data_IF_397845097528
#
_entry.id   IF_397845097528
#
_cell.length_a   1.000
_cell.length_b   1.000
_cell.length_c   1.000
_cell.angle_alpha   90.00
_cell.angle_beta   90.00
_cell.angle_gamma   90.00
#
_symmetry.space_group_name_H-M   'P 1'
#
loop_
_entity.id
_entity.type
_entity.pdbx_description
1 polymer ?
#
# COMPACT_ATOMS: atom_id res chain seq x y z
N UNK A 1 -60.75 -28.81 63.01
CA UNK A 1 -60.14 -30.05 63.40
C UNK A 1 -58.83 -29.79 61.92
N UNK A 2 -58.03 -29.77 62.11
CA UNK A 2 -56.92 -29.11 60.98
C UNK A 2 -56.49 -30.25 60.28
N UNK A 3 -56.33 -30.89 59.15
CA UNK A 3 -55.22 -31.77 58.19
C UNK A 3 -53.86 -31.19 58.45
N UNK A 4 -52.76 -32.30 58.38
CA UNK A 4 -51.86 -31.94 58.40
C UNK A 4 -50.95 -31.63 56.93
N UNK A 5 -50.60 -30.30 56.96
CA UNK A 5 -50.03 -30.05 55.70
C UNK A 5 -48.64 -30.76 55.45
N UNK A 6 -48.76 -31.74 54.30
CA UNK A 6 -47.51 -32.55 54.09
C UNK A 6 -46.09 -31.85 53.77
N UNK A 7 -45.44 -31.73 54.42
CA UNK A 7 -43.97 -30.97 54.13
C UNK A 7 -42.95 -31.73 53.06
N UNK A 8 -43.13 -31.47 51.90
CA UNK A 8 -42.42 -32.05 51.03
C UNK A 8 -40.68 -31.42 51.27
N UNK A 9 -39.99 -32.78 51.35
CA UNK A 9 -38.62 -32.69 51.68
C UNK A 9 -37.93 -32.31 50.22
N UNK A 10 -36.96 -31.62 50.48
CA UNK A 10 -36.04 -31.17 49.44
C UNK A 10 -35.26 -32.21 48.75
N UNK A 11 -35.53 -32.83 48.04
CA UNK A 11 -34.47 -33.57 47.10
C UNK A 11 -32.87 -32.92 47.01
N UNK A 12 -31.91 -33.66 48.09
CA UNK A 12 -30.50 -33.29 47.51
C UNK A 12 -30.24 -34.30 46.37
N UNK A 13 -29.87 -33.43 45.04
CA UNK A 13 -29.23 -33.72 44.76
C UNK A 13 -27.61 -33.97 44.63
N UNK A 14 -27.26 -35.26 44.33
CA UNK A 14 -26.04 -35.57 44.67
C UNK A 14 -24.88 -34.56 44.11
N UNK A 15 -23.70 -34.36 44.85
CA UNK A 15 -22.75 -33.61 44.39
C UNK A 15 -22.59 -34.18 43.16
N UNK A 16 -22.16 -32.92 42.04
CA UNK A 16 -21.48 -33.25 40.63
C UNK A 16 -20.18 -33.74 40.66
N UNK A 17 -20.07 -34.97 40.21
CA UNK A 17 -18.78 -36.04 40.06
C UNK A 17 -17.94 -35.57 39.10
N UNK A 18 -16.81 -34.42 39.53
CA UNK A 18 -16.27 -33.88 38.76
C UNK A 18 -14.69 -34.81 37.87
N UNK A 19 -14.87 -36.20 39.34
CA UNK A 19 -13.76 -36.76 39.27
C UNK A 19 -14.06 -38.36 38.31
N UNK A 20 -15.17 -38.06 37.63
CA UNK A 20 -15.54 -39.10 36.40
C UNK A 20 -14.78 -39.11 35.14
N UNK A 21 -14.06 -40.40 34.88
CA UNK A 21 -13.21 -40.45 33.48
C UNK A 21 -13.35 -39.82 32.30
N UNK A 22 -14.53 -39.83 32.12
CA UNK A 22 -15.27 -38.99 31.07
C UNK A 22 -15.57 -37.20 31.46
N UNK A 23 -15.31 -36.65 32.37
CA UNK A 23 -15.48 -35.14 32.66
C UNK A 23 -14.28 -35.02 32.86
N UNK A 24 -13.29 -35.86 33.33
CA UNK A 24 -11.38 -35.76 33.48
C UNK A 24 -11.00 -35.18 31.86
N UNK A 25 -11.77 -35.93 30.95
CA UNK A 25 -11.59 -36.41 29.82
C UNK A 25 -11.96 -34.82 28.42
N UNK A 26 -12.82 -34.70 29.14
CA UNK A 26 -13.72 -33.01 28.65
C UNK A 26 -13.15 -31.69 29.19
N UNK A 27 -12.86 -31.64 30.61
CA UNK A 27 -11.97 -30.62 30.94
C UNK A 27 -10.05 -30.74 30.51
N UNK A 28 -9.89 -31.63 30.10
CA UNK A 28 -8.41 -32.21 29.85
C UNK A 28 -8.44 -31.33 28.14
N UNK A 29 -9.60 -32.23 27.46
CA UNK A 29 -9.74 -30.85 25.89
C UNK A 29 -9.89 -29.93 25.83
N UNK A 30 -10.78 -29.31 27.01
CA UNK A 30 -10.65 -27.77 27.07
C UNK A 30 -9.55 -27.10 27.60
N UNK A 31 -8.55 -27.80 28.43
CA UNK A 31 -7.46 -27.15 28.86
C UNK A 31 -6.30 -27.46 27.68
N UNK A 32 -6.58 -28.71 26.59
CA UNK A 32 -5.84 -28.42 25.57
C UNK A 32 -5.94 -27.67 24.28
N UNK A 33 -7.33 -27.08 24.21
CA UNK A 33 -7.40 -26.46 23.17
C UNK A 33 -7.97 -24.51 23.72
N UNK A 34 -7.62 -24.44 25.00
CA UNK A 34 -7.40 -23.25 25.64
C UNK A 34 -5.76 -23.04 25.09
N UNK A 35 -4.90 -24.05 25.99
CA UNK A 35 -3.52 -24.04 25.23
C UNK A 35 -2.97 -23.74 24.01
N UNK A 36 -4.19 -24.49 22.81
CA UNK A 36 -3.99 -24.30 21.56
C UNK A 36 -4.31 -22.78 21.05
N UNK A 37 -5.05 -22.13 21.62
CA UNK A 37 -5.53 -20.70 21.40
C UNK A 37 -4.55 -19.71 21.90
N UNK A 38 -3.92 -20.11 22.56
CA UNK A 38 -2.66 -19.01 23.36
C UNK A 38 -1.78 -19.34 22.65
N UNK A 39 -1.46 -20.74 22.22
CA UNK A 39 -0.25 -21.01 21.20
C UNK A 39 -0.35 -19.84 20.17
N UNK A 40 -1.49 -20.15 19.07
CA UNK A 40 -1.82 -19.21 18.18
C UNK A 40 -1.59 -17.80 18.45
N UNK A 41 -2.41 -17.21 19.45
CA UNK A 41 -2.17 -16.17 20.17
C UNK A 41 -0.44 -15.62 19.97
N UNK A 42 0.25 -16.47 20.52
CA UNK A 42 2.08 -16.33 20.89
C UNK A 42 2.67 -16.42 19.17
N UNK A 43 2.19 -16.87 18.33
CA UNK A 43 2.56 -17.03 17.04
C UNK A 43 1.70 -16.19 15.87
N UNK A 44 0.84 -15.25 16.38
CA UNK A 44 0.59 -14.16 15.89
C UNK A 44 1.19 -13.00 16.22
N UNK A 45 1.53 -13.05 17.73
CA UNK A 45 2.30 -11.92 18.55
C UNK A 45 3.50 -11.52 17.88
N UNK A 46 4.08 -12.27 17.05
CA UNK A 46 5.45 -12.06 16.32
C UNK A 46 5.18 -10.78 14.85
N UNK A 47 6.19 -9.59 15.17
CA UNK A 47 5.78 -8.44 14.42
C UNK A 47 6.30 -9.11 12.84
N UNK A 48 7.18 -10.20 12.49
CA UNK A 48 7.08 -10.52 11.58
C UNK A 48 5.83 -11.01 10.45
N UNK A 49 5.15 -11.29 10.93
CA UNK A 49 3.89 -12.16 10.63
C UNK A 49 2.77 -10.56 10.07
N UNK A 50 2.99 -9.54 10.66
CA UNK A 50 2.12 -8.01 10.74
C UNK A 50 3.18 -7.25 9.80
N UNK A 51 4.10 -7.49 9.44
CA UNK A 51 5.40 -6.30 8.32
C UNK A 51 4.26 -6.14 7.31
N UNK A 52 4.28 -6.73 6.83
CA UNK A 52 3.21 -6.22 5.32
C UNK A 52 1.70 -5.17 5.65
N UNK A 53 1.42 -5.24 6.91
CA UNK A 53 0.07 -4.22 7.17
C UNK A 53 0.83 -3.08 7.57
N UNK A 54 1.76 -2.82 8.34
CA UNK A 54 2.26 -1.76 8.37
C UNK A 54 3.32 -1.05 7.05
N UNK A 55 3.60 -2.10 6.32
CA UNK A 55 4.31 -1.12 4.81
C UNK A 55 3.14 -0.70 4.05
N UNK A 56 2.02 -1.52 4.27
CA UNK A 56 0.62 -0.96 3.60
C UNK A 56 0.21 0.33 4.33
N UNK A 57 0.57 0.67 5.62
CA UNK A 57 -0.28 1.70 6.26
C UNK A 57 0.68 2.61 6.29
N UNK A 58 1.32 3.10 5.69
CA UNK A 58 1.99 4.70 5.29
C UNK A 58 1.35 5.65 4.93
N UNK A 59 1.16 6.94 5.83
CA UNK A 59 0.17 7.76 5.87
C UNK A 59 -0.71 8.27 4.67
N UNK A 60 -1.86 8.27 4.80
CA UNK A 60 -3.10 8.46 3.59
C UNK A 60 -2.36 9.91 3.86
N UNK A 61 -1.24 10.11 3.33
CA UNK A 61 -0.88 11.66 2.29
C UNK A 61 -2.29 11.94 0.95
N UNK A 62 -2.57 12.67 1.28
CA UNK A 62 -3.97 13.20 0.63
C UNK A 62 -3.60 13.34 -0.79
N UNK A 63 -3.43 11.59 -1.32
CA UNK A 63 -3.37 12.35 -2.97
C UNK A 63 -3.49 13.25 -3.82
N UNK A 64 -2.59 13.68 -4.41
CA UNK A 64 -2.46 15.22 -4.72
C UNK A 64 -4.21 14.76 -6.00
N UNK A 65 -4.57 16.27 -6.27
CA UNK A 65 -5.75 16.16 -7.14
C UNK A 65 -5.66 15.94 -8.88
N UNK A 66 -5.85 14.97 -9.39
CA UNK A 66 -5.12 14.45 -11.12
C UNK A 66 -5.61 15.87 -12.21
N UNK A 67 -4.60 16.64 -11.96
CA UNK A 67 -4.57 17.08 -13.14
C UNK A 67 -4.52 16.86 -14.79
N UNK A 68 -5.44 17.57 -15.72
CA UNK A 68 -4.73 17.03 -17.02
C UNK A 68 -3.49 18.02 -17.37
N UNK A 69 -2.41 16.96 -18.23
CA UNK A 69 -1.55 17.75 -18.31
C UNK A 69 -1.18 17.54 -19.65
N UNK A 70 -2.15 17.77 -20.83
CA UNK A 70 -2.06 17.33 -22.07
C UNK A 70 -1.79 18.87 -22.45
N UNK A 71 -0.97 18.91 -23.52
CA UNK A 71 -0.32 20.06 -24.03
C UNK A 71 -1.93 20.43 -24.95
N UNK A 72 -2.18 21.69 -24.70
CA UNK A 72 -3.51 22.22 -25.73
C UNK A 72 -2.67 23.25 -26.19
N UNK A 73 -2.41 23.70 -27.67
CA UNK A 73 -2.02 25.16 -28.20
C UNK A 73 -2.87 25.83 -27.31
N UNK A 74 -2.33 27.30 -27.62
CA UNK A 74 -3.58 28.34 -26.97
C UNK A 74 -4.16 28.50 -28.95
N UNK A 75 -6.08 28.73 -28.52
CA UNK A 75 -6.84 28.91 -29.54
C UNK A 75 -5.49 30.23 -30.37
N UNK A 76 -5.16 29.89 -31.65
CA UNK A 76 -4.72 31.06 -32.93
C UNK A 76 -5.81 32.14 -32.87
N UNK A 77 -5.61 33.26 -32.40
CA UNK A 77 -5.93 34.67 -32.49
C UNK A 77 -5.30 34.66 -33.97
N UNK A 78 -6.37 35.04 -35.20
CA UNK A 78 -5.94 34.91 -36.07
C UNK A 78 -4.44 36.18 -35.94
N UNK A 79 -2.79 35.64 -36.82
CA UNK A 79 -2.72 36.47 -37.27
C UNK A 79 -2.55 38.15 -36.79
N UNK A 80 -1.74 38.63 -35.58
CA UNK A 80 -0.74 40.25 -35.66
C UNK A 80 0.96 39.49 -36.29
N UNK A 81 0.78 40.71 -36.85
CA UNK A 81 2.09 40.12 -37.79
C UNK A 81 3.68 40.07 -36.86
N UNK A 82 4.77 39.26 -37.25
CA UNK A 82 5.99 38.73 -37.37
C UNK A 82 6.64 40.41 -37.19
N UNK A 83 6.91 41.08 -36.01
CA UNK A 83 7.95 42.34 -36.06
C UNK A 83 8.89 41.78 -34.89
N UNK A 84 10.09 41.18 -36.33
CA UNK A 84 11.35 40.74 -35.47
C UNK A 84 11.89 41.96 -35.41
N UNK A 85 11.72 41.93 -34.00
CA UNK A 85 12.91 43.05 -33.02
C UNK A 85 13.99 42.46 -32.81
N UNK A 86 15.39 42.68 -33.96
CA UNK A 86 16.98 42.51 -33.80
C UNK A 86 17.14 43.55 -32.65
N UNK A 87 17.02 43.34 -31.29
CA UNK A 87 17.97 44.23 -30.67
C UNK A 87 19.29 43.80 -30.51
N UNK A 88 20.09 44.52 -31.03
CA UNK A 88 21.40 44.33 -31.22
C UNK A 88 21.82 44.88 -29.79
N UNK A 89 21.89 44.11 -29.04
CA UNK A 89 22.90 44.48 -27.60
C UNK A 89 24.42 44.42 -28.07
N UNK A 90 25.20 45.30 -28.48
CA UNK A 90 26.75 45.60 -27.86
C UNK A 90 27.24 45.82 -27.14
N UNK A 91 28.11 44.80 -26.47
CA UNK A 91 28.42 44.87 -25.06
C UNK A 91 29.51 45.82 -25.37
N UNK A 92 29.59 46.63 -24.04
CA UNK A 92 30.45 47.52 -23.49
C UNK A 92 32.04 47.03 -23.46
N UNK A 93 33.11 47.93 -24.51
CA UNK A 93 34.07 46.93 -24.19
C UNK A 93 35.09 47.56 -22.89
N UNK A 94 34.96 46.72 -21.81
CA UNK A 94 36.46 46.77 -20.66
C UNK A 94 35.55 46.12 -19.35
N UNK A 95 34.90 45.37 -19.33
CA UNK A 95 34.73 44.58 -18.27
C UNK A 95 35.81 43.22 -17.63
N UNK A 96 36.95 44.18 -17.23
CA UNK A 96 37.73 43.31 -15.58
C UNK A 96 37.07 42.30 -15.14
N UNK A 97 37.60 41.32 -15.04
CA UNK A 97 37.71 40.35 -14.36
C UNK A 97 37.32 40.78 -12.72
N UNK A 98 36.28 40.91 -12.51
CA UNK A 98 35.51 41.45 -11.07
C UNK A 98 34.17 40.52 -10.72
N UNK A 99 35.00 39.75 -9.56
CA UNK A 99 33.78 38.87 -9.00
C UNK A 99 32.56 39.69 -8.75
N UNK A 100 31.12 39.64 -9.91
CA UNK A 100 29.92 40.49 -9.62
C UNK A 100 29.40 39.85 -8.70
N UNK A 101 29.31 40.41 -7.19
CA UNK A 101 28.38 39.87 -5.92
C UNK A 101 27.16 40.72 -6.54
N UNK A 102 26.55 39.43 -6.95
CA UNK A 102 24.91 39.04 -7.18
C UNK A 102 24.77 39.31 -6.28
N UNK A 103 23.41 40.68 -6.44
CA UNK A 103 22.77 41.43 -4.68
C UNK A 103 22.01 40.09 -4.01
N UNK A 104 21.65 39.71 -2.84
CA UNK A 104 21.19 38.37 -2.23
C UNK A 104 19.80 39.28 -2.22
N UNK A 105 18.63 38.44 -3.13
CA UNK A 105 17.09 38.80 -3.61
C UNK A 105 16.57 38.15 -2.33
N UNK A 106 15.91 38.25 -1.81
CA UNK A 106 14.97 37.88 -0.64
C UNK A 106 14.22 36.34 -1.35
N UNK A 107 14.37 35.40 -1.19
CA UNK A 107 13.52 33.98 -1.15
C UNK A 107 14.21 33.38 -2.90
N UNK A 108 15.31 34.03 -3.35
CA UNK A 108 16.39 33.40 -4.22
C UNK A 108 17.50 32.66 -3.64
N UNK A 109 17.71 31.68 -3.86
CA UNK A 109 19.05 30.77 -3.55
C UNK A 109 20.22 31.56 -4.26
N UNK A 110 21.73 31.67 -3.31
CA UNK A 110 23.10 32.68 -3.71
C UNK A 110 23.31 32.63 -5.31
N UNK A 111 23.27 33.43 -5.66
CA UNK A 111 23.87 32.91 -7.58
C UNK A 111 23.03 33.24 -8.03
N UNK A 112 21.79 32.98 -7.66
CA UNK A 112 20.56 32.94 -8.91
C UNK A 112 19.76 34.56 -8.78
N UNK A 113 20.31 35.36 -10.30
CA UNK A 113 19.69 36.30 -11.50
C UNK A 113 18.08 36.31 -11.56
N UNK A 114 17.46 36.98 -10.71
CA UNK A 114 15.85 36.77 -10.91
C UNK A 114 15.81 37.43 -12.53
N UNK A 115 16.38 38.47 -12.96
CA UNK A 115 16.63 39.24 -14.09
C UNK A 115 16.64 38.34 -15.37
N UNK A 116 17.79 37.23 -15.54
CA UNK A 116 17.61 36.12 -16.52
C UNK A 116 16.57 35.04 -16.64
N UNK A 117 16.15 34.71 -15.17
CA UNK A 117 14.68 34.11 -15.09
C UNK A 117 13.77 34.62 -16.11
N UNK A 118 13.58 35.97 -16.44
CA UNK A 118 12.45 36.47 -17.47
C UNK A 118 12.55 35.61 -19.08
N UNK A 119 13.98 35.68 -19.35
CA UNK A 119 14.28 34.63 -20.82
C UNK A 119 13.40 33.16 -20.84
N UNK A 120 13.17 32.65 -19.78
CA UNK A 120 12.83 30.97 -19.25
C UNK A 120 10.94 31.55 -20.03
N UNK A 121 10.95 30.39 -20.76
CA UNK A 121 9.63 30.59 -21.37
C UNK A 121 9.11 29.04 -21.13
N UNK A 122 7.84 29.05 -20.29
CA UNK A 122 7.35 27.85 -20.13
C UNK A 122 6.27 27.51 -21.18
N UNK A 123 5.89 25.87 -21.23
CA UNK A 123 5.05 24.97 -22.21
C UNK A 123 6.00 25.30 -23.36
N UNK A 124 6.57 25.32 -23.41
CA UNK A 124 8.00 25.33 -24.65
C UNK A 124 8.40 23.97 -24.33
N UNK A 125 9.02 23.27 -25.83
CA UNK A 125 10.00 22.20 -25.96
C UNK A 125 11.24 22.91 -25.44
N UNK A 126 12.32 21.98 -24.80
CA UNK A 126 13.71 21.83 -24.68
C UNK A 126 14.60 22.36 -25.33
N UNK A 127 15.04 23.25 -25.36
CA UNK A 127 16.11 23.58 -26.27
C UNK A 127 17.36 23.37 -26.17
N UNK A 128 18.73 22.71 -26.57
CA UNK A 128 19.99 22.66 -26.06
C UNK A 128 20.62 23.85 -26.03
N UNK A 129 20.35 25.34 -26.26
CA UNK A 129 20.83 26.49 -26.56
C UNK A 129 20.18 27.33 -25.65
N UNK A 130 19.48 26.92 -24.90
CA UNK A 130 19.01 28.03 -23.49
C UNK A 130 20.19 28.17 -22.34
N UNK A 131 20.19 29.50 -22.57
CA UNK A 131 21.87 29.79 -21.56
C UNK A 131 21.38 30.20 -20.01
N UNK A 132 20.12 30.39 -19.79
CA UNK A 132 20.02 30.22 -18.19
C UNK A 132 19.85 29.08 -18.17
N UNK A 133 19.52 28.02 -18.80
CA UNK A 133 19.66 26.41 -18.16
C UNK A 133 21.22 26.52 -18.15
N UNK A 134 22.05 26.37 -18.50
CA UNK A 134 23.26 26.27 -18.25
C UNK A 134 23.96 27.36 -17.27
N UNK A 135 23.47 27.97 -17.11
CA UNK A 135 23.94 29.16 -15.96
C UNK A 135 23.22 28.37 -14.60
N UNK A 136 22.38 27.79 -14.50
CA UNK A 136 21.99 27.46 -13.24
C UNK A 136 22.33 25.96 -12.97
N UNK A 137 22.65 25.19 -13.98
CA UNK A 137 23.74 23.80 -13.80
C UNK A 137 25.04 24.06 -13.91
N UNK A 138 25.47 25.31 -14.02
CA UNK A 138 27.17 25.77 -13.22
C UNK A 138 26.97 26.27 -11.89
N UNK A 139 25.98 27.03 -11.71
CA UNK A 139 25.71 27.36 -9.91
C UNK A 139 25.75 25.97 -9.24
N UNK A 140 24.86 25.41 -9.67
CA UNK A 140 24.53 23.72 -8.97
C UNK A 140 25.58 23.29 -8.80
N UNK A 141 26.70 22.84 -9.75
CA UNK A 141 28.25 22.19 -9.78
C UNK A 141 29.10 23.18 -9.21
N UNK A 142 29.12 24.09 -8.83
CA UNK A 142 29.98 25.24 -8.09
C UNK A 142 29.47 24.92 -6.61
N UNK A 143 28.64 24.78 -6.39
CA UNK A 143 27.64 24.91 -5.09
C UNK A 143 27.30 23.42 -4.45
N UNK A 144 28.15 23.05 -3.01
CA UNK A 144 28.56 21.86 -2.42
C UNK A 144 27.21 21.43 -1.70
N UNK A 145 27.07 20.58 -1.86
CA UNK A 145 25.90 19.51 -1.41
C UNK A 145 25.19 20.06 -0.05
N UNK A 146 25.95 20.30 1.03
CA UNK A 146 26.30 20.65 2.50
C UNK A 146 25.41 22.02 2.43
N UNK A 147 25.34 23.18 1.50
CA UNK A 147 25.21 24.49 1.28
C UNK A 147 23.91 24.25 0.89
N UNK A 148 23.48 23.42 -0.47
CA UNK A 148 22.22 22.96 -1.01
C UNK A 148 20.85 22.60 0.01
N UNK A 149 21.50 21.59 1.03
CA UNK A 149 20.84 21.21 2.12
C UNK A 149 20.63 21.68 2.84
N UNK A 150 21.62 22.68 3.28
CA UNK A 150 21.74 23.11 4.78
C UNK A 150 20.79 24.83 4.30
N UNK A 151 20.64 25.20 3.33
CA UNK A 151 19.81 26.49 2.95
C UNK A 151 18.46 26.11 3.02
N UNK A 152 17.96 25.38 4.01
CA UNK A 152 16.56 24.67 4.13
C UNK A 152 15.31 24.95 3.00
N UNK A 153 15.62 24.01 1.45
CA UNK A 153 14.68 24.03 1.01
C UNK A 153 13.22 24.02 1.03
N UNK A 154 12.63 24.57 0.43
CA UNK A 154 10.88 24.26 0.48
C UNK A 154 10.45 23.09 0.08
N UNK A 155 9.60 22.61 0.92
CA UNK A 155 9.32 21.03 0.34
C UNK A 155 8.51 21.47 -0.51
N UNK A 156 8.21 20.89 -2.27
CA UNK A 156 7.00 20.88 -2.84
C UNK A 156 6.51 19.81 -3.64
N UNK A 157 5.23 19.71 -4.16
CA UNK A 157 4.84 18.52 -4.39
C UNK A 157 4.19 19.21 -6.43
N UNK A 158 4.31 18.44 -6.91
CA UNK A 158 4.04 18.33 -8.40
C UNK A 158 2.66 19.77 -8.44
N UNK A 159 1.81 19.59 -8.35
CA UNK A 159 1.09 20.86 -7.89
C UNK A 159 1.05 21.78 -8.37
N UNK A 160 2.15 22.65 -6.87
CA UNK A 160 2.90 23.61 -6.98
C UNK A 160 3.45 24.39 -7.86
N UNK A 161 4.25 23.17 -8.53
CA UNK A 161 5.14 23.26 -9.31
C UNK A 161 4.70 23.62 -10.46
N UNK A 162 3.52 22.90 -10.91
CA UNK A 162 2.37 22.87 -12.11
C UNK A 162 1.64 23.90 -12.14
N UNK A 163 1.08 24.99 -11.15
CA UNK A 163 0.35 25.76 -11.59
C UNK A 163 1.14 26.93 -10.99
N UNK A 164 1.75 27.32 -10.35
CA UNK A 164 2.34 28.44 -9.51
C UNK A 164 4.02 28.31 -10.02
N UNK A 165 4.10 28.35 -11.58
CA UNK A 165 5.84 28.05 -12.07
C UNK A 165 6.17 29.64 -11.64
N UNK A 166 5.74 30.83 -11.77
CA UNK A 166 6.32 31.92 -11.51
C UNK A 166 6.89 32.30 -10.28
N UNK A 167 5.82 31.62 -9.51
CA UNK A 167 6.25 31.78 -7.78
C UNK A 167 7.73 30.48 -7.60
N UNK A 168 7.98 29.85 -8.36
CA UNK A 168 9.33 29.15 -7.98
C UNK A 168 10.47 29.24 -9.06
N UNK A 169 10.21 29.71 -9.87
CA UNK A 169 11.22 30.07 -10.93
C UNK A 169 12.22 30.07 -10.38
N UNK A 170 13.11 29.43 -10.47
CA UNK A 170 14.82 29.74 -9.74
C UNK A 170 15.06 29.03 -7.99
N UNK A 171 13.83 28.99 -7.59
CA UNK A 171 13.79 28.99 -6.33
C UNK A 171 14.25 27.67 -6.25
N UNK A 172 14.85 27.35 -4.65
CA UNK A 172 15.72 25.99 -4.17
C UNK A 172 14.33 25.12 -3.49
N UNK A 173 14.11 24.30 -4.40
CA UNK A 173 13.25 23.45 -3.71
C UNK A 173 13.49 22.35 -3.56
N UNK A 174 12.86 21.04 -2.83
CA UNK A 174 12.99 20.01 -2.37
C UNK A 174 11.86 19.08 -2.95
N UNK A 175 11.95 18.07 -3.85
CA UNK A 175 11.20 17.34 -4.13
C UNK A 175 11.41 15.46 -4.03
N UNK A 176 10.82 14.63 -3.12
CA UNK A 176 10.73 13.65 -2.77
C UNK A 176 9.68 12.51 -3.68
N UNK A 177 10.05 11.75 -4.15
CA UNK A 177 9.18 10.54 -4.82
C UNK A 177 9.77 9.32 -5.41
N UNK A 178 9.45 8.40 -6.27
CA UNK A 178 9.74 7.38 -7.02
C UNK A 178 10.28 7.92 -8.72
N UNK A 179 11.90 7.98 -8.43
CA UNK A 179 12.19 8.27 -9.83
C UNK A 179 12.13 6.53 -10.67
N UNK A 180 11.38 6.47 -12.15
CA UNK A 180 10.74 5.35 -12.40
C UNK A 180 11.95 5.48 -14.22
N UNK A 181 12.56 6.36 -14.23
CA UNK A 181 13.76 6.26 -15.66
C UNK A 181 14.10 6.70 -14.99
N UNK A 182 15.47 6.76 -15.36
CA UNK A 182 16.83 7.60 -14.94
C UNK A 182 17.63 7.39 -16.50
N UNK A 183 18.45 7.80 -16.93
CA UNK A 183 19.62 7.76 -18.14
C UNK A 183 20.70 8.93 -18.20
N UNK A 184 21.72 8.53 -18.22
CA UNK A 184 22.58 9.78 -18.72
C UNK A 184 22.58 10.32 -20.06
N UNK A 185 22.19 11.44 -20.13
CA UNK A 185 22.87 12.09 -21.02
C UNK A 185 23.80 12.80 -21.48
N UNK A 186 24.61 12.37 -22.43
CA UNK A 186 25.87 13.08 -22.82
C UNK A 186 25.33 14.41 -23.41
N UNK A 187 26.50 15.94 -23.26
CA UNK A 187 25.89 16.77 -23.49
C UNK A 187 27.35 17.60 -24.28
N UNK A 188 28.35 17.13 -24.79
CA UNK A 188 29.11 17.83 -26.02
C UNK A 188 28.83 18.86 -26.18
N UNK A 189 29.94 19.94 -26.08
CA UNK A 189 29.99 21.35 -26.84
C UNK A 189 29.04 22.21 -26.43
N UNK A 190 28.48 21.94 -25.27
CA UNK A 190 27.98 23.30 -24.43
C UNK A 190 28.44 24.22 -23.76
N UNK A 191 28.33 25.37 -23.71
CA UNK A 191 28.90 26.81 -23.67
C UNK A 191 29.93 26.95 -21.98
N UNK A 192 29.58 25.93 -20.95
CA UNK A 192 29.84 25.94 -19.71
C UNK A 192 30.84 24.43 -19.11
N UNK A 193 30.93 23.69 -20.54
CA UNK A 193 31.98 22.19 -20.42
C UNK A 193 31.24 21.48 -19.65
N UNK A 194 29.60 20.95 -19.14
CA UNK A 194 29.38 20.14 -18.55
C UNK A 194 29.23 18.85 -19.55
N UNK A 195 29.84 17.86 -19.16
CA UNK A 195 30.08 16.39 -19.62
C UNK A 195 28.81 16.19 -19.77
N UNK A 196 27.76 16.15 -19.36
CA UNK A 196 26.24 15.03 -19.28
C UNK A 196 25.73 15.94 -18.14
N UNK A 197 24.21 15.01 -18.10
CA UNK A 197 23.00 15.26 -16.52
C UNK A 197 22.46 13.93 -17.03
N UNK A 198 21.91 13.63 -15.59
CA UNK A 198 20.66 12.29 -15.59
C UNK A 198 19.72 12.91 -15.95
N UNK A 199 19.35 12.23 -16.70
CA UNK A 199 17.25 12.91 -16.68
C UNK A 199 16.72 11.57 -16.41
N UNK A 200 15.79 11.97 -15.14
CA UNK A 200 14.75 11.31 -13.82
C UNK A 200 13.97 11.68 -14.36
N UNK A 201 12.79 10.47 -14.42
CA UNK A 201 11.58 11.13 -14.64
C UNK A 201 11.42 10.42 -13.37
N UNK A 202 10.40 11.42 -11.99
CA UNK A 202 10.20 11.15 -11.12
C UNK A 202 8.69 11.36 -10.86
N UNK A 203 7.83 10.48 -9.95
CA UNK A 203 6.48 11.00 -10.07
C UNK A 203 6.44 10.99 -8.23
N UNK A 204 6.32 12.77 -7.89
CA UNK A 204 6.49 13.12 -5.91
C UNK A 204 5.31 12.04 -5.30
N UNK A 205 5.67 12.22 -4.33
CA UNK A 205 4.44 11.51 -3.08
C UNK A 205 3.27 12.00 -3.63
N UNK A 206 2.63 11.13 -3.40
CA UNK A 206 0.85 12.08 -3.72
C UNK A 206 0.74 12.23 -5.09
N UNK A 207 1.63 11.85 -6.15
CA UNK A 207 1.78 12.25 -7.93
C UNK A 207 0.92 11.43 -8.67
N UNK A 208 0.40 11.54 -9.28
CA UNK A 208 0.39 10.68 -10.55
C UNK A 208 1.04 10.73 -12.05
N UNK A 209 1.54 12.14 -11.54
CA UNK A 209 1.74 13.38 -12.95
C UNK A 209 3.79 13.36 -12.59
N UNK A 210 4.72 13.00 -13.34
CA UNK A 210 5.84 13.00 -13.59
C UNK A 210 6.38 14.37 -13.59
N UNK A 211 7.36 14.92 -12.65
CA UNK A 211 8.40 15.57 -13.08
C UNK A 211 9.58 15.44 -13.53
N UNK A 212 10.39 16.11 -14.20
CA UNK A 212 11.85 15.53 -14.50
C UNK A 212 12.91 16.14 -13.68
N UNK A 213 13.59 15.37 -13.38
CA UNK A 213 14.78 16.37 -12.56
C UNK A 213 16.03 15.84 -13.84
N UNK A 214 16.51 17.29 -13.82
CA UNK A 214 17.80 16.62 -14.79
C UNK A 214 19.16 17.13 -13.60
N UNK A 215 19.63 16.06 -13.30
CA UNK A 215 21.02 16.04 -12.15
C UNK A 215 22.06 16.32 -13.23
N UNK A 216 23.31 16.67 -11.87
CA UNK A 216 24.88 16.52 -12.28
C UNK A 216 25.08 15.42 -12.43
N UNK A 217 25.05 14.30 -11.09
CA UNK A 217 25.10 13.23 -11.18
C UNK A 217 24.32 12.76 -10.24
N UNK A 218 24.33 11.22 -9.80
CA UNK A 218 23.76 10.56 -8.73
C UNK A 218 24.35 9.39 -8.26
N UNK A 219 24.05 9.08 -6.99
CA UNK A 219 25.00 8.43 -6.13
C UNK A 219 25.44 6.95 -6.82
N UNK A 220 26.63 6.65 -6.18
CA UNK A 220 27.08 5.33 -6.96
C UNK A 220 26.24 4.00 -6.69
N UNK A 221 25.74 3.32 -7.27
CA UNK A 221 25.15 1.99 -7.32
C UNK A 221 23.89 2.37 -7.73
N UNK A 222 23.47 3.58 -7.99
CA UNK A 222 21.96 4.18 -8.62
C UNK A 222 21.57 3.56 -9.90
N UNK A 223 20.61 2.53 -9.98
CA UNK A 223 20.48 1.76 -11.18
C UNK A 223 20.29 2.88 -12.25
N UNK A 224 20.43 2.82 -13.80
CA UNK A 224 19.84 3.34 -15.12
C UNK A 224 19.23 2.44 -16.04
N UNK A 225 18.21 2.41 -16.62
CA UNK A 225 17.08 2.25 -16.97
C UNK A 225 15.96 3.19 -17.56
N UNK A 226 15.38 2.84 -18.50
CA UNK A 226 13.70 3.07 -18.70
C UNK A 226 12.62 2.86 -17.50
N UNK A 227 13.01 1.39 -17.26
CA UNK A 227 11.85 0.82 -16.04
C UNK A 227 12.78 0.83 -14.84
N UNK A 228 12.04 1.08 -14.05
CA UNK A 228 12.92 1.23 -12.45
C UNK A 228 11.54 1.71 -11.54
N UNK A 229 11.95 1.48 -10.28
CA UNK A 229 10.99 2.23 -9.08
C UNK A 229 12.22 2.76 -8.24
N UNK A 230 12.81 3.53 -8.22
CA UNK A 230 13.75 3.90 -6.51
C UNK A 230 13.00 5.16 -5.74
N UNK A 231 13.02 5.40 -4.71
CA UNK A 231 12.65 6.11 -3.91
C UNK A 231 13.86 7.31 -3.32
N UNK A 232 13.93 8.69 -4.33
CA UNK A 232 14.78 9.59 -4.15
C UNK A 232 14.56 10.94 -3.86
N UNK A 233 15.47 11.29 -3.33
CA UNK A 233 14.86 13.21 -2.65
C UNK A 233 15.91 13.82 -3.71
N UNK A 234 15.20 14.73 -3.94
CA UNK A 234 16.28 15.63 -4.60
C UNK A 234 16.26 17.26 -4.28
N UNK A 235 17.16 17.93 -4.06
CA UNK A 235 16.84 19.09 -4.02
C UNK A 235 17.82 19.56 -5.23
N UNK A 236 17.00 20.81 -5.68
CA UNK A 236 17.19 21.19 -6.88
C UNK A 236 16.61 22.88 -7.24
N UNK A 237 16.99 23.17 -7.93
CA UNK A 237 16.23 25.00 -8.65
C UNK A 237 15.11 24.48 -9.85
N UNK A 238 13.94 24.82 -9.16
CA UNK A 238 12.96 24.56 -10.34
C UNK A 238 13.31 25.71 -11.77
N UNK A 239 12.88 25.25 -12.99
CA UNK A 239 13.22 25.50 -13.84
C UNK A 239 12.35 26.53 -14.55
N UNK A 240 11.31 25.66 -15.10
CA UNK A 240 10.43 25.86 -16.23
C UNK A 240 9.46 24.69 -15.88
N UNK A 241 8.18 24.98 -16.86
CA UNK A 241 7.00 23.76 -17.21
C UNK A 241 7.85 23.41 -18.44
N UNK A 242 7.75 21.80 -18.94
CA UNK A 242 8.23 21.38 -20.10
C UNK A 242 7.56 20.71 -20.85
N UNK A 243 7.20 20.67 -22.53
CA UNK A 243 6.57 20.00 -22.95
C UNK A 243 7.04 18.93 -23.94
N UNK A 244 6.90 17.78 -23.49
CA UNK A 244 7.48 16.39 -24.37
C UNK A 244 6.43 15.75 -24.61
N UNK A 245 7.21 14.81 -25.69
CA UNK A 245 6.22 13.35 -26.19
C UNK A 245 6.02 12.42 -25.08
N UNK A 246 4.61 12.21 -25.11
CA UNK A 246 4.42 11.00 -24.18
C UNK A 246 4.13 10.39 -25.42
N UNK A 247 3.27 9.06 -25.09
CA UNK A 247 2.57 8.08 -25.69
C UNK A 247 1.41 8.12 -26.25
N UNK A 248 0.29 9.02 -25.78
CA UNK A 248 -0.79 9.64 -25.90
C UNK A 248 -1.09 11.19 -26.37
N UNK A 249 0.40 11.39 -26.84
CA UNK A 249 0.42 12.81 -27.89
C UNK A 249 1.28 14.05 -26.24
N UNK A 250 1.42 14.85 -26.62
CA UNK A 250 2.07 16.12 -26.11
C UNK A 250 1.61 16.37 -24.41
N UNK A 251 2.64 16.19 -23.80
CA UNK A 251 2.11 16.39 -22.18
C UNK A 251 3.47 18.01 -21.69
N UNK A 252 2.70 18.39 -20.56
CA UNK A 252 3.71 19.29 -19.84
C UNK A 252 3.77 18.53 -18.65
N UNK A 253 5.12 18.86 -18.36
CA UNK A 253 5.81 18.03 -17.15
C UNK A 253 6.81 19.88 -16.21
N UNK A 254 6.80 19.69 -14.74
CA UNK A 254 7.46 20.48 -14.32
C UNK A 254 8.96 20.07 -14.35
N UNK A 255 9.71 20.74 -14.25
CA UNK A 255 11.36 20.24 -14.46
C UNK A 255 12.11 21.42 -13.82
N UNK A 256 13.07 20.52 -12.65
CA UNK A 256 13.81 20.69 -11.48
C UNK A 256 15.66 20.45 -12.25
N UNK A 257 16.25 21.21 -11.89
CA UNK A 257 17.36 21.26 -12.26
C UNK A 257 18.06 21.11 -10.49
N UNK A 258 19.25 20.00 -10.41
CA UNK A 258 19.33 19.41 -9.00
C UNK A 258 21.04 19.20 -9.51
N UNK A 259 21.91 19.42 -8.32
CA UNK A 259 23.42 18.67 -8.31
C UNK A 259 23.40 16.76 -8.12
N UNK A 260 22.53 16.69 -7.30
CA UNK A 260 22.45 14.84 -6.68
C UNK A 260 21.56 15.05 -6.05
N UNK A 261 20.81 13.59 -6.41
CA UNK A 261 19.75 13.28 -5.44
C UNK A 261 20.19 12.41 -4.34
N UNK A 262 19.39 12.19 -3.11
CA UNK A 262 19.57 11.60 -2.20
C UNK A 262 18.97 9.84 -2.49
N UNK A 263 19.44 9.13 -2.77
CA UNK A 263 18.74 7.68 -2.41
C UNK A 263 19.43 6.91 -1.70
N UNK A 264 18.55 5.94 -0.98
CA UNK A 264 18.60 4.32 -0.52
C UNK A 264 18.57 3.57 -0.92
N UNK A 265 19.01 2.50 -1.09
CA UNK A 265 18.57 1.26 -1.94
C UNK A 265 17.92 1.00 -0.67
N UNK A 266 16.98 0.43 -2.33
CA UNK A 266 15.50 -0.50 -1.33
C UNK A 266 16.31 -1.74 -0.99
N UNK A 267 16.15 -2.67 -0.14
CA UNK A 267 16.65 -3.66 0.59
C UNK A 267 15.83 -4.60 -0.69
N UNK A 268 16.53 -5.74 -1.21
CA UNK A 268 15.55 -6.77 -2.11
C UNK A 268 14.68 -7.18 -1.25
N UNK A 269 13.66 -7.14 -1.95
CA UNK A 269 12.23 -8.36 -0.98
C UNK A 269 13.08 -9.47 -0.55
N UNK A 270 13.08 -9.86 0.99
CA UNK A 270 13.52 -11.13 1.50
C UNK A 270 12.95 -12.42 0.43
N UNK A 271 13.24 -13.52 0.34
CA UNK A 271 12.74 -14.13 -0.24
C UNK A 271 11.62 -15.06 0.37
N UNK A 272 10.00 -14.59 0.00
CA UNK A 272 8.87 -15.19 0.65
C UNK A 272 9.49 -16.36 0.84
N UNK A 273 9.40 -16.84 2.37
CA UNK A 273 9.40 -17.77 3.25
C UNK A 273 7.96 -18.59 3.19
N UNK A 274 7.80 -19.67 2.14
CA UNK A 274 6.92 -20.29 2.11
C UNK A 274 6.49 -20.90 3.46
N UNK A 275 5.63 -21.03 4.10
CA UNK A 275 5.24 -21.75 4.97
C UNK A 275 5.76 -23.29 5.50
N UNK A 276 6.77 -23.51 6.28
CA UNK A 276 7.05 -25.04 6.07
C UNK A 276 5.95 -25.70 5.79
N UNK A 277 6.48 -26.74 5.18
CA UNK A 277 5.56 -28.30 5.02
C UNK A 277 4.81 -28.56 6.18
N UNK A 278 5.60 -28.25 7.44
CA UNK A 278 5.29 -28.49 8.74
C UNK A 278 4.25 -27.29 9.56
N UNK A 279 4.53 -26.21 9.10
CA UNK A 279 3.44 -25.29 9.39
C UNK A 279 2.12 -25.85 8.64
N UNK A 280 1.88 -25.48 7.68
CA UNK A 280 0.69 -26.34 6.98
C UNK A 280 0.16 -27.35 7.40
N UNK A 281 1.41 -28.85 7.65
CA UNK A 281 0.40 -29.82 8.21
C UNK A 281 -0.02 -29.94 9.78
N UNK A 282 0.61 -28.78 10.40
CA UNK A 282 0.27 -28.51 11.56
C UNK A 282 -1.07 -27.70 12.13
N UNK A 283 -1.04 -26.91 11.32
CA UNK A 283 -2.28 -26.03 10.88
C UNK A 283 -4.00 -27.50 10.32
N UNK A 284 -3.38 -28.15 9.40
CA UNK A 284 -4.23 -28.82 8.83
C UNK A 284 -4.67 -29.91 10.09
N UNK A 285 -3.56 -30.44 11.43
CA UNK A 285 -4.27 -31.23 12.16
C UNK A 285 -4.85 -30.54 13.06
N UNK A 286 -4.34 -29.34 13.50
CA UNK A 286 -5.20 -28.42 14.43
C UNK A 286 -6.54 -28.47 13.89
N UNK A 287 -7.05 -27.88 12.61
CA UNK A 287 -8.51 -28.06 12.33
C UNK A 287 -8.74 -29.26 11.93
N UNK A 288 -8.47 -30.34 12.18
CA UNK A 288 -8.83 -31.99 12.05
C UNK A 288 -9.64 -32.55 13.18
N UNK A 289 -8.46 -31.66 14.61
CA UNK A 289 -8.72 -31.87 15.51
C UNK A 289 -10.13 -30.99 16.35
N UNK A 290 -9.92 -30.16 15.96
CA UNK A 290 -10.73 -28.88 16.64
C UNK A 290 -12.50 -29.51 15.66
N UNK A 291 -12.59 -29.90 13.99
CA UNK A 291 -13.78 -30.21 13.97
C UNK A 291 -13.95 -31.69 14.62
N UNK A 292 -13.06 -32.53 14.64
CA UNK A 292 -13.75 -34.06 15.51
C UNK A 292 -13.98 -34.11 16.72
N UNK A 293 -13.35 -32.84 17.42
CA UNK A 293 -13.79 -32.76 18.93
C UNK A 293 -15.43 -32.01 18.45
N UNK A 294 -15.76 -31.11 18.17
CA UNK A 294 -16.71 -30.10 17.65
C UNK A 294 -17.95 -31.41 17.55
N UNK A 295 -17.72 -32.58 16.51
CA UNK A 295 -18.40 -33.12 15.78
C UNK A 295 -18.68 -34.48 16.71
N UNK A 296 -17.69 -34.93 17.78
CA UNK A 296 -18.06 -35.49 18.92
C UNK A 296 -18.76 -34.58 20.04
N UNK A 297 -18.67 -33.79 20.27
CA UNK A 297 -19.50 -32.87 21.24
C UNK A 297 -21.19 -33.10 20.87
N UNK A 298 -21.31 -32.46 19.14
CA UNK A 298 -22.32 -32.81 19.16
C UNK A 298 -23.42 -34.01 18.60
N UNK A 299 -22.41 -35.31 18.61
CA UNK A 299 -22.96 -36.76 18.68
C UNK A 299 -23.03 -36.86 20.46
N UNK A 300 -24.12 -36.22 20.72
CA UNK A 300 -24.27 -36.12 22.40
C UNK A 300 -25.01 -37.78 22.54
N UNK A 301 -25.20 -38.20 23.38
CA UNK A 301 -25.96 -39.21 23.22
C UNK A 301 -27.84 -39.43 23.00
N UNK A 302 -27.60 -39.75 22.06
CA UNK A 302 -29.56 -40.60 21.76
C UNK A 302 -30.07 -41.09 22.86
N UNK A 303 -30.64 -40.91 23.49
CA UNK A 303 -31.43 -41.11 24.86
C UNK A 303 -31.87 -41.90 23.52
N UNK A 304 -31.45 -43.71 23.52
CA UNK A 304 -32.65 -44.39 23.30
C UNK A 304 -33.68 -44.81 24.19
N UNK A 305 -34.85 -44.40 23.46
CA UNK A 305 -36.24 -44.25 24.01
C UNK A 305 -36.44 -45.68 24.03
N UNK A 306 -36.17 -46.12 24.64
CA UNK A 306 -36.55 -47.66 24.91
C UNK A 306 -37.92 -48.14 25.16
N UNK A 307 -38.65 -47.93 24.62
CA UNK A 307 -40.11 -48.55 24.37
C UNK A 307 -40.42 -49.28 25.52
N UNK A 308 -41.59 -48.24 26.43
CA UNK A 308 -42.76 -48.85 27.37
C UNK A 308 -43.22 -49.66 26.50
N UNK A 309 -43.26 -51.03 26.03
CA UNK A 309 -43.73 -52.36 25.93
C UNK A 309 -43.94 -53.20 26.37
N UNK A 310 -43.97 -53.02 27.33
CA UNK A 310 -44.64 -54.42 28.53
C UNK A 310 -45.60 -53.76 29.69
N UNK A 311 -46.73 -53.02 29.19
CA UNK A 311 -47.96 -53.00 29.91
C UNK A 311 -49.31 -53.47 29.32
N UNK A 312 -49.09 -54.61 28.08
CA UNK A 312 -50.46 -54.67 27.68
C UNK A 312 -50.49 -56.44 27.66
N UNK A 313 -50.31 -57.22 28.93
CA UNK A 313 -50.28 -58.72 28.50
C UNK A 313 -50.81 -59.23 29.60
N UNK A 314 -52.14 -58.40 30.40
CA UNK A 314 -52.52 -59.02 31.63
C UNK A 314 -54.38 -59.30 31.59
N UNK A 315 -54.74 -59.02 29.82
CA UNK A 315 -56.10 -59.03 30.01
C UNK A 315 -56.94 -59.96 28.88
N UNK A 316 -56.16 -60.87 28.43
CA UNK A 316 -56.63 -62.02 27.35
C UNK A 316 -56.61 -63.26 27.86
N UNK A 317 -56.80 -63.44 28.88
CA UNK A 317 -56.86 -65.09 29.66
C UNK A 317 -58.12 -65.47 30.51
N UNK A 318 -59.21 -64.91 30.26
CA UNK A 318 -59.92 -65.25 30.78
C UNK A 318 -61.74 -65.41 29.70
N UNK A 319 -61.88 -66.16 28.45
CA UNK A 319 -63.10 -66.24 27.97
C UNK A 319 -62.90 -67.29 26.71
N UNK A 320 -62.20 -68.61 26.46
CA UNK A 320 -62.47 -69.55 25.67
C UNK A 320 -62.26 -70.53 26.09
N UNK A 321 -63.15 -71.79 26.79
CA UNK A 321 -63.25 -72.37 26.81
C UNK A 321 -65.02 -72.59 26.85
N UNK A 322 -65.97 -72.96 26.30
CA UNK A 322 -67.11 -73.43 26.45
C UNK A 322 -66.68 -74.21 24.94
N UNK A 323 -67.13 -75.64 25.60
CA UNK A 323 -67.15 -77.00 23.65
C UNK A 323 -68.28 -77.33 23.78
N UNK A 324 -68.56 -77.55 21.99
CA UNK A 324 -69.82 -77.09 21.59
C UNK A 324 -70.38 -78.91 21.87
N UNK A 325 -71.34 -78.61 22.17
CA UNK A 325 -71.96 -80.33 22.49
C UNK A 325 -72.85 -80.57 21.09
N UNK A 326 -72.75 -81.66 20.25
CA UNK A 326 -72.98 -81.98 19.61
C UNK A 326 -74.07 -83.21 19.25
N UNK A 327 -75.45 -82.98 19.26
CA UNK A 327 -76.61 -83.41 19.97
C UNK A 327 -77.29 -83.90 18.20
N UNK A 328 -76.88 -84.17 17.30
CA UNK A 328 -77.88 -84.95 16.27
C UNK A 328 -77.10 -86.06 15.34
N UNK A 329 -77.33 -86.81 16.28
CA UNK A 329 -76.63 -88.41 15.28
C UNK A 329 -77.78 -89.49 16.61
N UNK A 330 -78.72 -88.96 16.13
CA UNK A 330 -79.84 -90.75 16.06
C UNK A 330 -80.89 -90.74 15.24
N UNK A 331 -80.67 -91.94 14.67
CA UNK A 331 -82.08 -92.65 13.83
C UNK A 331 -82.61 -92.27 12.24
N UNK A 332 -82.12 -93.39 11.50
CA UNK A 332 -82.50 -93.83 10.24
C UNK A 332 -82.43 -95.41 10.14
N UNK A 333 -83.50 -95.63 10.36
CA UNK A 333 -84.05 -96.99 10.63
C UNK A 333 -83.87 -97.83 8.48
N UNK A 334 -83.61 -98.76 8.63
CA UNK A 334 -83.44 -99.99 7.52
C UNK A 334 -85.10 -99.86 6.55
N UNK A 335 -85.14 -99.77 5.47
CA UNK A 335 -85.73 -100.42 4.65
C UNK A 335 -86.31 -99.63 2.98
#
# INVERSE_FOLDING_TARGET
>A
MSEPRNMSEPRNQPPPNYLSRRVQRQMLLLVLSLGLVIFLMFEAAKPQNWAWLWQTGGQVEQAEPSVDTRFSPPPRLASEHDSIEMSQNNPPPGATDTRVDVPRVPGYFPGVDPTRLQQVRDNTLFRRNETVWYELLNLLAQTPLTELYGASPEPVGFLQLFQQPDEYRGKLVQLSGSVIRAHYVVDQGNPQDIPGYWQCWLFPEGSRNPVVVYALDMPSGFPEGMEMREAVTFVGLFYKRWVYSAQDGARIAPMVLAKQGEWTPTPAPAPVSLPSPMAITSAVIALAVIAGALAWLARGPRKTRRDSASRRSIHSSLSANVEPYDARDTLRPQS
#
